data_IF_284695988202
#
_entry.id   IF_284695988202
#
_cell.length_a   1.000
_cell.length_b   1.000
_cell.length_c   1.000
_cell.angle_alpha   90.00
_cell.angle_beta   90.00
_cell.angle_gamma   90.00
#
_symmetry.space_group_name_H-M   'P 1'
#
loop_
_entity.id
_entity.type
_entity.pdbx_description
1 polymer ?
#
# COMPACT_ATOMS: atom_id res chain seq x y z
N UNK A 1 35.71 46.55 -19.92
CA UNK A 1 34.31 45.66 -19.20
C UNK A 1 33.77 46.69 -18.81
N UNK A 2 32.04 46.49 -19.23
CA UNK A 2 31.15 47.38 -19.33
C UNK A 2 30.42 46.37 -18.16
N UNK A 3 30.04 46.72 -16.95
CA UNK A 3 28.90 46.84 -16.05
C UNK A 3 27.88 47.47 -16.23
N UNK A 4 26.54 46.94 -16.84
CA UNK A 4 25.62 47.14 -17.09
C UNK A 4 24.40 47.28 -15.49
N UNK A 5 24.06 48.25 -15.12
CA UNK A 5 22.39 49.19 -14.67
C UNK A 5 21.97 47.83 -13.29
N UNK A 6 21.95 48.80 -12.46
CA UNK A 6 21.09 49.57 -11.10
C UNK A 6 20.67 50.53 -11.27
N UNK A 7 19.06 50.58 -11.84
CA UNK A 7 18.24 51.56 -10.90
C UNK A 7 16.51 51.25 -11.83
N UNK A 8 16.16 50.83 -10.53
CA UNK A 8 14.51 51.75 -10.16
C UNK A 8 14.30 53.19 -10.61
N UNK A 9 12.64 52.49 -11.19
CA UNK A 9 11.86 53.67 -11.69
C UNK A 9 10.45 53.06 -11.02
N UNK A 10 9.76 53.92 -9.79
CA UNK A 10 8.59 54.04 -9.55
C UNK A 10 7.81 55.21 -10.43
N UNK A 11 6.52 54.92 -10.86
CA UNK A 11 5.65 56.00 -11.55
C UNK A 11 4.20 55.08 -11.75
N UNK A 12 3.69 55.75 -10.57
CA UNK A 12 1.63 55.80 -10.87
C UNK A 12 2.15 57.67 -10.35
N UNK A 13 0.94 58.40 -10.92
CA UNK A 13 -0.09 57.98 -11.18
C UNK A 13 -0.99 58.97 -12.24
N UNK A 14 -2.19 58.71 -13.19
CA UNK A 14 -2.68 59.73 -13.70
C UNK A 14 -4.18 59.37 -12.93
N UNK A 15 -5.21 60.46 -13.22
CA UNK A 15 -6.65 60.38 -12.79
C UNK A 15 -7.29 60.54 -13.95
N UNK A 16 -8.78 60.40 -13.56
CA UNK A 16 -9.98 61.23 -13.72
C UNK A 16 -11.00 60.74 -13.77
N UNK A 17 -11.73 60.61 -12.71
CA UNK A 17 -12.63 62.16 -11.95
C UNK A 17 -14.10 61.95 -13.50
N UNK A 18 -15.58 62.29 -12.60
CA UNK A 18 -16.00 61.79 -11.34
C UNK A 18 -17.55 62.03 -11.89
N UNK A 19 -18.50 61.13 -10.88
CA UNK A 19 -19.81 61.84 -11.11
C UNK A 19 -20.44 61.26 -9.44
N UNK A 20 -20.80 62.45 -9.34
CA UNK A 20 -21.36 62.91 -7.50
C UNK A 20 -22.69 62.08 -7.64
N UNK A 21 -23.23 61.58 -5.75
CA UNK A 21 -24.09 61.86 -5.26
C UNK A 21 -25.57 60.95 -5.76
N UNK A 22 -26.00 60.07 -5.28
CA UNK A 22 -26.84 59.83 -4.48
C UNK A 22 -27.14 58.92 -3.31
N UNK A 23 -27.14 59.54 -1.91
CA UNK A 23 -27.50 58.27 -0.88
C UNK A 23 -28.45 57.38 -0.73
N UNK A 24 -28.48 56.33 -0.69
CA UNK A 24 -29.29 55.41 0.04
C UNK A 24 -28.55 54.94 0.95
N UNK A 25 -29.06 55.14 2.02
CA UNK A 25 -28.24 53.53 3.12
C UNK A 25 -29.26 52.89 3.33
N UNK A 26 -28.83 51.34 2.75
CA UNK A 26 -29.75 50.23 3.43
C UNK A 26 -28.67 49.57 3.96
N UNK A 27 -28.61 49.60 4.78
CA UNK A 27 -28.67 48.55 6.45
C UNK A 27 -28.93 46.92 5.37
N UNK A 28 -28.45 46.49 4.93
CA UNK A 28 -28.61 44.97 5.08
C UNK A 28 -28.13 44.00 5.48
N UNK A 29 -28.71 43.81 6.40
CA UNK A 29 -28.17 43.09 7.31
C UNK A 29 -28.46 41.35 6.92
N UNK A 30 -27.24 40.72 6.39
CA UNK A 30 -27.24 39.30 6.31
C UNK A 30 -25.62 39.11 6.25
N UNK A 31 -25.21 39.20 7.40
CA UNK A 31 -23.80 38.33 7.89
C UNK A 31 -24.34 36.76 7.43
N UNK A 32 -23.21 35.85 7.00
CA UNK A 32 -23.26 34.27 6.62
C UNK A 32 -23.32 34.10 4.75
N UNK A 33 -22.13 34.19 4.32
CA UNK A 33 -22.17 33.69 2.99
C UNK A 33 -22.50 32.19 3.33
N UNK A 34 -23.57 31.46 3.17
CA UNK A 34 -24.19 30.45 2.88
C UNK A 34 -23.65 30.08 2.17
N UNK A 35 -22.79 29.00 2.24
CA UNK A 35 -22.18 28.04 0.93
C UNK A 35 -23.36 28.03 0.30
N UNK A 36 -23.77 27.63 -1.13
CA UNK A 36 -24.89 27.26 -1.32
C UNK A 36 -24.78 25.76 -1.78
N UNK A 37 -25.99 25.08 -1.44
CA UNK A 37 -25.63 23.71 -1.09
C UNK A 37 -25.18 23.01 -2.91
N UNK A 38 -25.40 23.44 -4.12
CA UNK A 38 -25.30 22.98 -4.99
C UNK A 38 -23.80 22.57 -5.40
N UNK A 39 -22.38 23.61 -4.43
CA UNK A 39 -21.03 22.74 -4.41
C UNK A 39 -20.42 21.77 -3.86
N UNK A 40 -21.64 21.42 -3.05
CA UNK A 40 -21.32 20.04 -2.17
C UNK A 40 -21.88 18.89 -2.86
N UNK A 41 -23.03 19.44 -3.32
CA UNK A 41 -23.92 17.95 -4.25
C UNK A 41 -22.75 17.87 -5.24
N UNK A 42 -22.42 18.71 -6.40
CA UNK A 42 -21.68 18.43 -7.29
C UNK A 42 -20.24 18.12 -7.16
N UNK A 43 -19.76 18.24 -6.02
CA UNK A 43 -18.72 17.76 -5.61
C UNK A 43 -18.72 16.18 -5.25
N UNK A 44 -19.74 15.81 -4.76
CA UNK A 44 -20.48 14.67 -4.06
C UNK A 44 -20.82 13.62 -5.29
N UNK A 45 -21.25 14.15 -6.14
CA UNK A 45 -21.48 13.74 -7.51
C UNK A 45 -20.27 13.02 -8.47
N UNK A 46 -19.54 14.32 -8.41
CA UNK A 46 -18.52 13.89 -9.20
C UNK A 46 -17.05 13.58 -8.12
N UNK A 47 -17.45 12.97 -7.20
CA UNK A 47 -17.04 11.68 -6.13
C UNK A 47 -17.48 10.48 -6.67
N UNK A 48 -18.19 10.77 -6.32
CA UNK A 48 -19.05 9.08 -6.64
C UNK A 48 -18.65 8.43 -8.28
N UNK A 49 -18.91 9.58 -9.14
CA UNK A 49 -18.72 8.85 -10.63
C UNK A 49 -17.40 8.87 -10.37
N UNK A 50 -16.22 9.88 -10.09
CA UNK A 50 -15.07 9.15 -9.74
C UNK A 50 -14.56 7.99 -9.62
N UNK A 51 -14.99 7.35 -8.28
CA UNK A 51 -14.95 6.39 -7.59
C UNK A 51 -15.63 5.02 -8.41
N UNK A 52 -17.03 5.31 -8.52
CA UNK A 52 -17.05 4.31 -10.16
C UNK A 52 -16.44 4.14 -11.27
N UNK A 53 -15.52 5.26 -11.77
CA UNK A 53 -14.63 5.07 -12.91
C UNK A 53 -13.33 4.19 -12.51
N UNK A 54 -12.83 5.01 -11.43
CA UNK A 54 -12.07 4.13 -10.77
C UNK A 54 -12.51 3.05 -10.75
N UNK A 55 -13.05 2.28 -9.86
CA UNK A 55 -12.95 1.02 -9.83
C UNK A 55 -13.61 0.27 -10.81
N UNK A 56 -14.33 0.59 -12.20
CA UNK A 56 -14.08 -0.17 -13.16
C UNK A 56 -12.71 -0.71 -13.23
N UNK A 57 -11.79 0.43 -13.82
CA UNK A 57 -10.63 0.63 -14.08
C UNK A 57 -9.79 -0.53 -13.41
N UNK A 58 -10.15 -0.76 -12.15
CA UNK A 58 -9.61 -1.67 -11.11
C UNK A 58 -9.80 -3.07 -11.69
N UNK A 59 -11.59 -3.34 -11.96
CA UNK A 59 -11.78 -4.38 -11.93
C UNK A 59 -11.41 -5.10 -13.25
N UNK A 60 -11.17 -4.36 -14.29
CA UNK A 60 -11.09 -4.79 -15.57
C UNK A 60 -9.36 -5.54 -15.51
N UNK A 61 -8.45 -4.62 -14.83
CA UNK A 61 -7.09 -4.96 -14.68
C UNK A 61 -7.53 -6.14 -13.94
N UNK A 62 -8.05 -6.28 -12.86
CA UNK A 62 -7.86 -7.12 -12.24
C UNK A 62 -8.23 -8.79 -12.37
N UNK A 63 -9.22 -8.67 -12.90
CA UNK A 63 -9.84 -9.80 -14.12
C UNK A 63 -8.66 -10.40 -14.91
N UNK A 64 -7.76 -9.42 -15.43
CA UNK A 64 -7.08 -10.14 -16.19
C UNK A 64 -5.74 -10.86 -14.62
N UNK A 65 -5.28 -10.27 -13.90
CA UNK A 65 -4.34 -10.52 -13.16
C UNK A 65 -4.51 -11.31 -12.60
N UNK A 66 -5.71 -11.58 -12.29
CA UNK A 66 -5.93 -12.91 -11.47
C UNK A 66 -6.50 -13.90 -12.10
N UNK A 67 -6.35 -13.87 -13.44
CA UNK A 67 -6.33 -15.09 -14.40
C UNK A 67 -5.06 -15.59 -14.93
N UNK A 68 -4.20 -14.52 -14.67
CA UNK A 68 -2.35 -14.94 -14.52
C UNK A 68 -2.46 -15.26 -13.76
N UNK A 69 -2.72 -15.29 -12.35
CA UNK A 69 -2.46 -16.04 -10.68
C UNK A 69 -2.77 -17.07 -10.47
N UNK A 70 -3.79 -17.78 -11.71
CA UNK A 70 -4.66 -18.95 -11.66
C UNK A 70 -3.93 -20.04 -12.35
N UNK A 71 -3.12 -19.09 -13.57
CA UNK A 71 -2.41 -20.15 -14.44
C UNK A 71 -1.79 -21.09 -13.55
N UNK A 72 -1.88 -22.73 -14.05
CA UNK A 72 -0.75 -23.94 -13.83
C UNK A 72 0.40 -23.15 -14.53
N UNK A 73 1.46 -23.50 -14.01
CA UNK A 73 3.29 -23.42 -14.53
C UNK A 73 2.88 -24.52 -15.55
N UNK A 74 3.76 -23.68 -16.48
CA UNK A 74 4.07 -24.15 -18.01
C UNK A 74 5.29 -25.61 -17.50
N UNK A 75 4.73 -26.69 -17.58
CA UNK A 75 5.06 -28.11 -18.12
C UNK A 75 6.46 -28.45 -17.41
N UNK A 76 7.15 -27.84 -16.85
CA UNK A 76 8.44 -28.84 -16.12
C UNK A 76 8.09 -27.91 -14.69
N UNK A 77 7.57 -27.18 -13.89
CA UNK A 77 7.34 -26.80 -12.82
C UNK A 77 6.10 -28.12 -11.93
N UNK A 78 6.45 -28.34 -11.48
CA UNK A 78 5.61 -29.45 -10.27
C UNK A 78 4.12 -28.65 -9.58
N UNK A 79 4.66 -27.29 -9.57
CA UNK A 79 4.11 -26.14 -8.95
C UNK A 79 2.58 -25.52 -8.91
N UNK A 80 1.56 -26.16 -9.06
CA UNK A 80 0.43 -25.40 -9.48
C UNK A 80 0.51 -23.81 -8.47
N UNK A 81 -0.44 -22.74 -9.04
CA UNK A 81 -0.19 -21.82 -8.90
C UNK A 81 1.16 -20.80 -8.59
N UNK A 82 2.60 -21.08 -8.75
CA UNK A 82 3.96 -20.57 -8.93
C UNK A 82 3.75 -18.88 -8.39
N UNK A 83 2.88 -18.22 -9.84
CA UNK A 83 2.91 -17.23 -9.99
C UNK A 83 2.06 -16.43 -8.63
N UNK A 84 0.99 -17.15 -7.77
CA UNK A 84 0.41 -16.44 -6.77
C UNK A 84 1.64 -16.53 -5.48
N UNK A 85 2.34 -17.67 -5.55
CA UNK A 85 3.30 -17.92 -4.39
C UNK A 85 4.21 -16.79 -4.36
N UNK A 86 4.75 -16.66 -5.43
CA UNK A 86 5.80 -15.83 -5.59
C UNK A 86 5.67 -14.26 -5.35
N UNK A 87 4.23 -14.04 -5.71
CA UNK A 87 3.45 -12.81 -5.20
C UNK A 87 3.13 -12.58 -3.41
N UNK A 88 2.88 -13.80 -2.98
CA UNK A 88 3.16 -13.92 -1.32
C UNK A 88 4.61 -13.81 -0.88
N UNK A 89 5.19 -14.68 -1.40
CA UNK A 89 6.82 -13.99 -0.99
C UNK A 89 7.14 -12.66 -1.49
N UNK A 90 6.89 -12.29 -2.58
CA UNK A 90 7.68 -10.74 -2.50
C UNK A 90 6.84 -10.00 -1.67
N UNK A 91 4.98 -9.90 -1.51
CA UNK A 91 4.45 -9.30 -0.55
C UNK A 91 4.82 -8.89 1.18
N UNK A 92 5.66 -10.31 1.56
CA UNK A 92 6.48 -10.75 3.01
C UNK A 92 7.98 -9.31 2.56
N UNK A 93 8.48 -9.85 1.22
CA UNK A 93 9.92 -8.97 1.17
C UNK A 93 9.49 -7.58 1.22
N UNK A 94 8.20 -6.50 0.28
CA UNK A 94 7.43 -5.74 0.39
C UNK A 94 7.82 -4.76 1.46
N UNK A 95 7.10 -5.88 2.45
CA UNK A 95 6.86 -5.46 3.54
C UNK A 95 7.94 -5.51 4.53
N UNK A 96 9.15 -6.10 4.89
CA UNK A 96 10.03 -6.04 5.35
C UNK A 96 10.79 -5.03 5.17
N UNK A 97 10.91 -4.36 3.86
CA UNK A 97 11.42 -3.35 3.16
C UNK A 97 10.66 -1.95 3.57
N UNK A 98 9.71 -1.79 3.80
CA UNK A 98 8.77 -1.15 4.43
C UNK A 98 9.11 -0.54 5.58
N UNK A 99 8.89 -1.60 6.35
CA UNK A 99 9.60 -1.51 7.96
C UNK A 99 11.01 -1.18 8.45
N UNK A 100 12.33 -1.39 7.62
CA UNK A 100 13.12 -1.50 6.96
C UNK A 100 13.59 0.14 7.29
N UNK A 101 12.72 0.63 6.17
CA UNK A 101 13.22 1.95 5.56
C UNK A 101 12.11 3.02 6.77
N UNK A 102 11.02 2.87 7.48
CA UNK A 102 11.12 3.46 8.68
C UNK A 102 11.71 3.77 9.51
N UNK A 103 12.24 2.24 9.83
CA UNK A 103 13.11 1.93 11.48
C UNK A 103 14.68 2.63 11.00
N UNK A 104 14.94 2.87 9.38
CA UNK A 104 16.53 3.52 9.32
C UNK A 104 16.58 4.68 9.65
N UNK A 105 15.30 5.21 9.49
CA UNK A 105 14.68 7.14 9.72
C UNK A 105 14.61 7.10 11.08
N UNK A 106 14.55 6.07 11.73
CA UNK A 106 13.97 6.45 13.32
C UNK A 106 15.52 6.25 14.05
N UNK A 107 16.48 5.33 13.77
CA UNK A 107 17.38 4.28 14.48
C UNK A 107 18.92 5.61 13.99
N UNK A 108 18.59 5.75 12.84
CA UNK A 108 19.49 6.71 12.18
C UNK A 108 21.16 5.76 12.38
N UNK A 109 21.64 4.39 12.79
CA UNK A 109 22.16 3.45 12.28
C UNK A 109 22.39 2.50 11.65
N UNK A 110 23.20 2.58 10.72
CA UNK A 110 23.11 1.60 9.34
C UNK A 110 23.60 -0.05 9.68
N UNK A 111 24.32 -0.10 10.48
CA UNK A 111 24.67 -1.55 10.80
C UNK A 111 23.51 -2.23 11.76
N UNK A 112 23.12 -1.56 12.75
CA UNK A 112 21.87 -2.23 13.20
C UNK A 112 20.98 -2.63 12.16
N UNK A 113 20.34 -1.75 11.40
CA UNK A 113 19.33 -1.92 10.27
C UNK A 113 20.22 -2.88 9.10
N UNK A 114 21.36 -3.23 9.04
CA UNK A 114 21.40 -4.17 8.13
C UNK A 114 21.64 -5.58 8.65
N UNK A 115 22.07 -5.64 10.00
CA UNK A 115 21.60 -6.82 11.11
C UNK A 115 20.47 -7.11 11.37
N UNK A 116 19.63 -6.44 11.45
CA UNK A 116 18.08 -6.78 11.58
C UNK A 116 17.32 -7.04 10.27
N UNK A 117 18.20 -6.55 9.17
CA UNK A 117 17.76 -7.10 7.96
C UNK A 117 17.93 -8.71 7.35
N UNK A 118 19.26 -8.89 8.07
CA UNK A 118 19.63 -10.44 7.94
C UNK A 118 19.10 -11.42 8.87
N UNK A 119 18.12 -11.22 9.85
CA UNK A 119 17.90 -11.86 10.54
C UNK A 119 16.77 -11.88 10.43
N UNK A 120 15.63 -10.86 9.72
CA UNK A 120 14.38 -10.85 9.20
C UNK A 120 14.34 -11.67 8.11
N UNK A 121 15.10 -11.74 6.96
CA UNK A 121 15.23 -12.51 5.62
C UNK A 121 15.51 -14.12 6.32
N UNK A 122 16.29 -14.52 7.19
CA UNK A 122 17.02 -14.95 7.58
C UNK A 122 15.73 -16.39 7.84
N UNK A 123 15.04 -15.63 9.15
CA UNK A 123 13.74 -15.95 9.66
C UNK A 123 12.06 -16.24 8.73
N UNK A 124 12.69 -15.76 7.30
CA UNK A 124 11.76 -15.01 6.49
C UNK A 124 11.36 -16.17 5.54
N UNK A 125 13.17 -16.60 5.34
CA UNK A 125 12.83 -17.61 3.93
C UNK A 125 12.99 -18.90 4.89
N UNK A 126 13.20 -19.32 6.26
CA UNK A 126 12.75 -20.42 6.78
C UNK A 126 11.44 -20.82 6.97
N UNK A 127 10.56 -19.62 7.10
CA UNK A 127 9.08 -19.74 7.46
C UNK A 127 8.82 -20.12 6.53
N UNK A 128 8.71 -19.25 5.11
CA UNK A 128 8.26 -19.74 3.89
C UNK A 128 8.96 -20.68 3.27
N UNK A 129 9.84 -21.31 3.62
CA UNK A 129 10.83 -22.75 3.24
C UNK A 129 10.83 -22.33 1.74
N UNK A 130 11.78 -21.23 1.67
CA UNK A 130 12.10 -20.38 0.39
C UNK A 130 13.32 -20.04 0.11
N UNK A 131 14.32 -20.44 -0.34
CA UNK A 131 15.80 -20.04 -0.54
C UNK A 131 16.19 -18.27 -0.82
N UNK A 132 15.44 -18.04 -1.61
CA UNK A 132 15.11 -16.62 -2.08
C UNK A 132 13.98 -15.68 -1.96
N UNK A 133 14.10 -14.70 -1.72
CA UNK A 133 13.35 -13.53 -1.14
C UNK A 133 12.86 -12.62 -2.63
N UNK A 134 12.10 -12.41 -3.09
CA UNK A 134 11.41 -11.46 -4.29
C UNK A 134 11.29 -9.92 -4.26
N UNK A 135 11.98 -9.24 -5.16
CA UNK A 135 12.28 -7.82 -4.67
C UNK A 135 11.19 -7.13 -6.07
N UNK A 136 10.46 -8.09 -6.33
CA UNK A 136 9.64 -7.30 -7.72
C UNK A 136 8.18 -8.69 -7.61
N UNK A 137 7.50 -7.92 -7.39
CA UNK A 137 5.74 -8.90 -7.71
C UNK A 137 5.05 -8.27 -9.22
N UNK A 138 5.34 -9.50 -10.12
CA UNK A 138 4.84 -9.76 -11.02
C UNK A 138 3.43 -9.80 -10.92
N UNK A 139 2.85 -9.94 -10.10
CA UNK A 139 1.08 -9.76 -10.49
C UNK A 139 0.72 -8.15 -10.12
N UNK A 140 1.83 -7.27 -9.78
CA UNK A 140 1.43 -5.95 -9.20
C UNK A 140 1.93 -5.27 -10.40
N UNK A 141 3.35 -5.53 -11.10
CA UNK A 141 3.45 -5.10 -12.36
C UNK A 141 2.26 -5.03 -13.30
N UNK A 142 1.73 -6.91 -14.04
CA UNK A 142 1.13 -6.92 -14.40
C UNK A 142 -0.40 -5.77 -14.16
N UNK A 143 -0.85 -5.83 -13.10
CA UNK A 143 -2.43 -4.75 -12.67
C UNK A 143 -1.70 -3.65 -13.39
N UNK A 144 -0.83 -2.76 -12.90
CA UNK A 144 -0.48 -1.64 -12.98
C UNK A 144 -0.08 -1.70 -14.78
N UNK A 145 0.20 -2.15 -15.38
CA UNK A 145 0.33 -2.45 -16.52
C UNK A 145 -1.33 -2.23 -17.38
N UNK A 146 -2.23 -2.96 -16.86
CA UNK A 146 -3.55 -3.12 -17.52
C UNK A 146 -4.04 -2.01 -16.98
N UNK A 147 -3.80 -0.80 -16.46
CA UNK A 147 -4.62 0.56 -15.76
C UNK A 147 -3.81 1.72 -16.07
N UNK A 148 -2.67 1.63 -16.59
CA UNK A 148 -1.59 2.58 -17.48
C UNK A 148 -2.64 3.48 -18.13
N UNK A 149 -3.25 3.03 -19.22
CA UNK A 149 -3.56 3.68 -20.27
C UNK A 149 -4.89 4.85 -19.47
N UNK A 150 -5.92 4.20 -18.64
CA UNK A 150 -6.84 4.83 -18.00
C UNK A 150 -6.14 6.09 -16.88
N UNK A 151 -5.20 5.19 -16.42
CA UNK A 151 -4.37 6.68 -15.19
C UNK A 151 -4.06 7.50 -15.82
N UNK A 152 -3.46 7.92 -17.24
CA UNK A 152 -2.51 8.68 -18.12
C UNK A 152 -3.24 10.21 -17.51
N UNK A 153 -5.16 10.30 -17.41
CA UNK A 153 -5.29 11.70 -17.31
C UNK A 153 -5.36 11.94 -15.88
N UNK A 154 -4.66 10.93 -15.05
CA UNK A 154 -5.10 11.50 -13.47
C UNK A 154 -4.01 12.08 -13.04
N UNK A 155 -3.82 12.81 -12.00
CA UNK A 155 -2.90 13.97 -11.78
C UNK A 155 -1.82 12.34 -10.62
N UNK A 156 -0.82 12.64 -10.19
CA UNK A 156 0.45 12.01 -9.65
C UNK A 156 -0.52 11.36 -8.39
N UNK A 157 -1.33 12.07 -7.59
CA UNK A 157 -1.98 11.53 -6.61
C UNK A 157 -2.98 10.80 -6.21
N UNK A 158 -4.11 10.49 -7.29
CA UNK A 158 -4.78 10.42 -7.77
C UNK A 158 -4.47 8.63 -8.56
N UNK A 159 -3.35 9.10 -8.92
CA UNK A 159 -2.37 7.52 -9.63
C UNK A 159 -2.19 6.79 -8.24
N UNK A 160 -1.20 7.65 -7.59
CA UNK A 160 -0.77 6.24 -6.23
C UNK A 160 -1.84 6.13 -5.49
N UNK A 161 -3.09 6.69 -4.97
CA UNK A 161 -3.98 6.41 -4.56
C UNK A 161 -4.79 4.99 -5.00
N UNK A 162 -4.83 5.29 -6.63
CA UNK A 162 -5.62 3.85 -7.37
C UNK A 162 -5.00 2.82 -7.26
N UNK A 163 -3.58 2.94 -7.49
CA UNK A 163 -2.82 1.87 -7.45
C UNK A 163 -2.75 1.26 -6.14
N UNK A 164 -2.80 2.00 -5.16
CA UNK A 164 -2.61 1.72 -3.85
C UNK A 164 -4.05 0.43 -3.53
N UNK A 165 -5.16 1.58 -3.40
CA UNK A 165 -6.42 0.98 -3.86
C UNK A 165 -6.40 -0.45 -4.53
N UNK A 166 -6.25 -0.47 -5.60
CA UNK A 166 -6.01 -2.22 -6.29
C UNK A 166 -4.87 -2.79 -6.26
N UNK A 167 -4.05 -2.53 -5.27
CA UNK A 167 -3.00 -3.93 -4.58
C UNK A 167 -3.51 -4.04 -3.31
N UNK A 168 -4.29 -3.61 -2.85
CA UNK A 168 -5.39 -4.21 -1.64
C UNK A 168 -6.39 -5.14 -2.09
N UNK A 169 -6.60 -4.42 -2.84
CA UNK A 169 -7.47 -5.24 -3.51
C UNK A 169 -7.38 -6.73 -4.28
N UNK A 170 -6.22 -6.52 -4.36
CA UNK A 170 -5.22 -7.81 -5.52
C UNK A 170 -4.91 -8.56 -4.26
N UNK A 171 -4.35 -8.51 -3.16
CA UNK A 171 -3.78 -9.19 -2.29
C UNK A 171 -5.08 -9.55 -1.15
N UNK A 172 -6.33 -8.97 -1.02
CA UNK A 172 -7.80 -9.76 -0.61
C UNK A 172 -7.91 -10.62 -1.87
N UNK A 173 -7.92 -10.32 -2.84
CA UNK A 173 -8.38 -11.77 -3.87
C UNK A 173 -7.53 -12.84 -3.27
N UNK A 174 -6.18 -12.42 -3.73
CA UNK A 174 -4.95 -13.77 -3.66
C UNK A 174 -5.56 -14.68 -2.56
N UNK A 175 -5.92 -14.17 -0.99
CA UNK A 175 -6.12 -14.28 0.13
C UNK A 175 -7.28 -15.58 -0.01
N UNK A 176 -8.43 -14.54 -0.97
CA UNK A 176 -9.78 -15.71 -0.91
C UNK A 176 -9.44 -16.71 -2.04
N UNK A 177 -8.52 -16.66 -2.87
CA UNK A 177 -8.05 -18.33 -3.57
C UNK A 177 -7.21 -19.14 -2.52
N UNK A 178 -6.29 -18.77 -2.44
CA UNK A 178 -5.60 -19.78 -1.18
C UNK A 178 -6.65 -20.26 -0.47
N UNK A 179 -7.61 -19.29 0.00
CA UNK A 179 -8.55 -20.42 1.21
C UNK A 179 -9.59 -21.26 0.63
N UNK A 180 -10.17 -20.46 -0.57
CA UNK A 180 -11.26 -20.88 -0.98
C UNK A 180 -10.67 -22.29 -1.98
N UNK A 181 -9.50 -22.75 -2.71
CA UNK A 181 -8.66 -23.86 -3.38
C UNK A 181 -8.32 -24.49 -2.37
N UNK A 182 -7.49 -24.13 -0.92
CA UNK A 182 -7.81 -24.99 0.68
C UNK A 182 -5.82 -25.37 -0.19
N UNK A 183 -5.15 -24.02 -0.73
CA UNK A 183 -3.77 -24.04 -1.28
C UNK A 183 -2.54 -24.33 0.28
N UNK A 184 -1.73 -25.07 0.23
CA UNK A 184 -0.87 -25.24 1.03
C UNK A 184 0.62 -24.20 1.12
N UNK A 185 -0.03 -23.17 1.45
CA UNK A 185 0.63 -21.94 1.19
C UNK A 185 0.25 -20.59 2.27
N UNK A 186 1.24 -19.91 2.93
CA UNK A 186 0.39 -18.60 3.57
C UNK A 186 -0.52 -17.60 2.71
N UNK A 187 -1.11 -16.96 3.64
CA UNK A 187 -1.93 -16.12 2.96
C UNK A 187 -0.89 -14.72 2.82
N UNK A 188 -0.95 -13.86 2.07
CA UNK A 188 -0.89 -12.38 2.30
C UNK A 188 -0.90 -11.84 3.47
N UNK A 189 -1.94 -11.65 3.87
CA UNK A 189 -2.29 -11.37 5.43
C UNK A 189 -1.28 -12.21 6.85
N UNK A 190 -0.93 -13.19 6.41
CA UNK A 190 -0.37 -14.29 7.30
C UNK A 190 0.83 -13.56 7.40
N UNK A 191 1.53 -13.76 6.40
CA UNK A 191 2.78 -13.11 6.02
C UNK A 191 2.70 -11.91 6.43
N UNK A 192 2.55 -11.09 6.31
CA UNK A 192 2.82 -9.50 6.53
C UNK A 192 2.43 -9.22 8.44
N UNK A 193 1.56 -10.19 8.76
CA UNK A 193 1.51 -10.37 10.40
C UNK A 193 2.64 -11.45 11.01
N UNK A 194 3.24 -11.99 10.04
CA UNK A 194 4.89 -12.42 10.29
C UNK A 194 5.72 -11.81 10.27
N UNK A 195 5.51 -10.83 9.17
CA UNK A 195 6.70 -10.01 9.65
C UNK A 195 6.95 -8.73 10.26
N UNK A 196 5.70 -8.50 10.62
CA UNK A 196 5.15 -7.76 11.83
C UNK A 196 6.18 -8.11 13.28
N UNK A 197 5.45 -9.49 13.09
CA UNK A 197 6.41 -9.70 14.37
C UNK A 197 8.06 -9.61 15.00
N UNK A 198 8.44 -10.22 13.40
CA UNK A 198 9.59 -9.99 13.48
C UNK A 198 10.40 -9.20 13.32
N UNK A 199 9.97 -7.91 13.03
CA UNK A 199 10.59 -6.17 12.96
C UNK A 199 10.33 -6.53 14.15
N UNK A 200 9.49 -6.32 15.24
CA UNK A 200 8.65 -6.02 16.35
C UNK A 200 9.82 -6.67 17.21
N UNK A 201 10.22 -7.89 17.07
CA UNK A 201 11.85 -8.88 17.99
C UNK A 201 12.67 -8.01 17.40
N UNK A 202 13.26 -7.52 16.64
CA UNK A 202 14.38 -7.12 16.14
C UNK A 202 14.20 -5.57 16.56
N UNK A 203 13.56 -4.85 16.70
CA UNK A 203 13.08 -3.53 16.83
C UNK A 203 11.98 -3.66 18.07
N UNK A 204 12.14 -3.96 19.32
CA UNK A 204 11.15 -4.05 20.65
C UNK A 204 10.79 -2.34 20.47
N UNK A 205 9.87 -1.69 20.78
CA UNK A 205 8.99 -0.53 21.04
C UNK A 205 9.17 -0.63 22.43
N UNK A 206 9.67 0.39 23.03
CA UNK A 206 10.36 0.92 24.25
C UNK A 206 8.56 1.21 24.99
N UNK A 207 7.63 -0.18 25.72
CA UNK A 207 7.19 -0.14 26.29
C UNK A 207 6.88 1.15 27.38
N UNK A 208 5.86 2.38 26.93
CA UNK A 208 5.93 3.38 27.75
C UNK A 208 4.67 2.52 28.60
N UNK A 209 4.83 2.09 29.96
CA UNK A 209 3.60 1.00 30.55
C UNK A 209 2.15 2.09 30.37
N UNK A 210 1.15 1.79 29.37
CA UNK A 210 0.07 1.84 29.62
C UNK A 210 -0.86 0.42 28.77
N UNK A 211 -0.37 -0.94 29.44
CA UNK A 211 -0.77 -1.79 28.48
C UNK A 211 -1.13 -2.55 29.49
N UNK A 212 -2.67 -2.94 29.95
CA UNK A 212 -3.38 -3.66 30.51
C UNK A 212 -3.03 -5.32 30.71
N UNK A 213 -2.66 -6.23 31.53
CA UNK A 213 -2.07 -7.07 31.16
C UNK A 213 -2.72 -8.16 30.37
N UNK A 214 -3.95 -8.25 30.07
CA UNK A 214 -4.80 -9.04 29.06
C UNK A 214 -4.29 -9.00 27.87
N UNK A 215 -3.92 -7.77 27.31
CA UNK A 215 -3.48 -7.64 25.57
C UNK A 215 -2.43 -8.68 25.38
N UNK A 216 -1.33 -8.35 26.21
CA UNK A 216 0.28 -8.74 26.07
C UNK A 216 -0.23 -10.48 26.05
N UNK A 217 -0.67 -11.01 26.66
CA UNK A 217 -1.23 -12.22 27.00
C UNK A 217 -1.44 -12.90 25.38
N UNK A 218 -2.46 -12.39 25.11
CA UNK A 218 -3.12 -12.69 23.85
C UNK A 218 -2.54 -12.19 22.58
N UNK A 219 -1.50 -11.50 22.56
CA UNK A 219 -0.55 -11.15 21.84
C UNK A 219 0.78 -12.57 21.41
N UNK A 220 1.22 -12.71 22.66
CA UNK A 220 2.13 -13.89 22.68
C UNK A 220 1.42 -15.33 22.89
N UNK A 221 -0.30 -15.75 22.59
CA UNK A 221 -0.60 -17.14 22.80
C UNK A 221 -0.52 -17.08 20.92
N UNK A 222 -0.61 -15.86 20.20
CA UNK A 222 -0.92 -15.99 18.50
C UNK A 222 0.62 -16.21 18.34
N UNK A 223 1.42 -15.19 18.79
CA UNK A 223 2.75 -15.64 18.62
C UNK A 223 3.75 -17.00 18.61
N UNK A 224 2.70 -17.59 19.69
CA UNK A 224 3.45 -19.25 19.77
C UNK A 224 2.51 -19.81 18.53
N UNK A 225 1.31 -19.73 18.13
CA UNK A 225 0.90 -20.60 17.44
C UNK A 225 1.41 -20.28 15.96
N UNK A 226 1.56 -19.36 15.52
CA UNK A 226 2.19 -18.80 14.17
C UNK A 226 3.77 -19.48 13.89
N UNK A 227 4.32 -19.63 15.27
CA UNK A 227 5.88 -19.88 15.18
C UNK A 227 5.34 -21.59 15.17
N UNK A 228 4.61 -22.02 15.69
CA UNK A 228 4.62 -24.01 15.59
C UNK A 228 4.02 -24.78 15.07
N UNK A 229 3.54 -24.31 13.98
CA UNK A 229 2.61 -24.36 12.21
C UNK A 229 3.13 -25.58 11.62
N UNK A 230 4.26 -25.97 12.38
CA UNK A 230 5.27 -26.83 11.60
C UNK A 230 5.12 -28.34 12.65
N UNK A 231 4.08 -28.57 13.27
CA UNK A 231 3.78 -29.59 14.20
C UNK A 231 2.19 -30.42 14.07
N UNK A 232 1.08 -29.97 13.32
CA UNK A 232 0.30 -30.84 13.64
C UNK A 232 -0.34 -31.42 12.10
N UNK A 233 0.08 -31.39 10.65
CA UNK A 233 -0.26 -32.05 9.63
C UNK A 233 0.76 -33.06 9.17
N UNK A 234 1.09 -34.51 9.04
CA UNK A 234 1.24 -35.71 8.77
C UNK A 234 1.71 -35.61 7.19
N UNK A 235 3.10 -34.57 7.23
CA UNK A 235 3.78 -35.04 5.86
C UNK A 235 3.46 -36.36 5.82
N UNK A 236 2.69 -36.70 4.25
CA UNK A 236 2.87 -37.78 3.85
C UNK A 236 4.15 -38.21 2.83
N UNK A 237 5.01 -38.41 3.49
CA UNK A 237 6.22 -39.12 2.86
C UNK A 237 6.33 -39.92 1.69
N UNK A 238 5.83 -40.28 0.42
CA UNK A 238 5.67 -41.34 -0.53
C UNK A 238 7.11 -41.23 -0.35
N UNK A 239 7.62 -42.04 -0.05
CA UNK A 239 8.66 -43.30 -0.79
C UNK A 239 8.51 -43.69 -1.30
N UNK A 240 8.66 -43.63 -2.98
CA UNK A 240 8.58 -44.44 -4.18
C UNK A 240 10.22 -44.63 -4.01
N UNK A 241 10.43 -46.28 -3.30
CA UNK A 241 11.11 -47.49 -3.65
C UNK A 241 11.33 -47.77 -4.98
N UNK A 242 12.60 -47.61 -5.95
CA UNK A 242 12.70 -48.15 -7.02
C UNK A 242 12.83 -49.60 -6.68
#
# INVERSE_FOLDING_TARGET
>A
MKLNLFTSEAKRPAYQCGSTNTSFQVRRVFSKKSKAPYTEINSAVKSTERNGTHQRIIDKAMKKTLAEAKKPTKKESNIQYETLYNHVVFRATSEVNAHLEKKANEIKNPDRIKQAQRNIEKNLKNHLNTDCLMNSGPLRTYLVSGMEKNMARLSKKEREELISLAYKQLDQNIDEIIRTQKLDTYSVKEVTQYVNLLVNNEFPEKIKEVATPSSVIQEKRTFKKLLTRDQDFPMAFRHHQR
#
